data_IF_981836842752
#
_entry.id   IF_981836842752
#
_cell.length_a   1.000
_cell.length_b   1.000
_cell.length_c   1.000
_cell.angle_alpha   90.00
_cell.angle_beta   90.00
_cell.angle_gamma   90.00
#
_symmetry.space_group_name_H-M   'P 1'
#
loop_
_entity.id
_entity.type
_entity.pdbx_description
1 polymer ?
#
# COMPACT_ATOMS: atom_id res chain seq x y z
N UNK A 1 15.64 1.62 11.52
CA UNK A 1 14.20 2.04 10.77
C UNK A 1 13.44 0.68 11.29
N UNK A 2 12.55 1.01 11.47
CA UNK A 2 11.22 -0.27 11.90
C UNK A 2 10.82 -1.01 10.87
N UNK A 3 11.39 -2.54 10.54
CA UNK A 3 10.78 -3.39 9.73
C UNK A 3 9.76 -3.95 10.21
N UNK A 4 8.60 -4.68 9.15
CA UNK A 4 7.88 -5.16 9.39
C UNK A 4 7.32 -6.36 8.48
N UNK A 5 7.55 -7.82 8.53
CA UNK A 5 6.85 -8.90 7.75
C UNK A 5 5.41 -9.38 7.47
N UNK A 6 4.88 -9.00 6.51
CA UNK A 6 3.58 -9.00 5.98
C UNK A 6 3.68 -9.81 4.48
N UNK A 7 2.12 -10.82 4.17
CA UNK A 7 2.16 -11.41 3.06
C UNK A 7 1.25 -10.64 2.31
N UNK A 8 1.04 -10.32 1.44
CA UNK A 8 0.05 -9.81 -0.02
C UNK A 8 0.25 -10.71 -1.01
N UNK A 9 -0.83 -11.20 -1.09
CA UNK A 9 -0.96 -12.38 -2.36
C UNK A 9 -0.67 -13.37 -2.03
N UNK A 10 -0.05 -14.02 -0.87
CA UNK A 10 0.36 -15.10 -0.80
C UNK A 10 2.14 -14.90 -0.60
N UNK A 11 2.94 -13.67 -1.34
CA UNK A 11 3.59 -13.19 -0.69
C UNK A 11 4.31 -12.91 -0.05
N UNK A 12 6.03 -12.94 0.85
CA UNK A 12 6.20 -12.71 1.42
C UNK A 12 6.71 -11.73 1.57
N UNK A 13 6.74 -10.30 2.19
CA UNK A 13 7.08 -8.68 1.61
C UNK A 13 8.09 -8.05 3.04
N UNK A 14 8.98 -7.83 3.16
CA UNK A 14 9.16 -7.04 4.73
C UNK A 14 9.47 -5.87 3.93
N UNK A 15 8.90 -4.68 4.18
CA UNK A 15 8.88 -3.23 4.28
C UNK A 15 8.58 -2.33 5.70
N UNK A 16 9.31 -0.90 5.29
CA UNK A 16 9.06 -0.35 6.87
C UNK A 16 8.09 -0.43 7.35
N UNK A 17 7.31 -0.67 8.40
CA UNK A 17 6.58 -0.42 9.40
C UNK A 17 5.77 1.31 9.18
N UNK A 18 6.35 2.27 8.47
CA UNK A 18 5.75 3.42 7.75
C UNK A 18 5.11 2.99 6.45
N UNK A 19 4.57 2.53 6.26
CA UNK A 19 4.25 2.28 4.62
C UNK A 19 2.92 2.17 4.99
N UNK A 20 2.00 2.31 3.72
CA UNK A 20 0.37 2.44 4.08
C UNK A 20 0.80 0.91 3.58
N UNK A 21 -0.61 -0.11 3.30
CA UNK A 21 -0.62 -1.10 2.64
C UNK A 21 -0.73 -0.65 1.49
N UNK A 22 -1.33 0.81 0.86
CA UNK A 22 -0.85 0.44 -0.92
C UNK A 22 0.50 0.68 -1.20
N UNK A 23 0.91 1.37 -0.26
CA UNK A 23 2.68 1.26 -0.97
C UNK A 23 3.46 0.07 -0.06
N UNK A 24 3.07 -0.86 0.38
CA UNK A 24 3.20 -2.15 0.49
C UNK A 24 2.99 -3.02 -0.42
N UNK A 25 1.85 -3.26 -1.27
CA UNK A 25 1.43 -4.32 -1.92
C UNK A 25 2.26 -3.27 -3.71
N UNK A 26 2.61 -1.50 -3.59
CA UNK A 26 3.24 -1.26 -4.87
C UNK A 26 4.43 -2.08 -4.89
N UNK A 27 5.76 -1.64 -4.02
CA UNK A 27 6.80 -2.78 -3.51
C UNK A 27 6.31 -4.45 -3.81
N UNK A 28 5.73 -5.04 -3.58
CA UNK A 28 5.11 -7.01 -4.07
C UNK A 28 4.84 -6.56 -5.11
N UNK A 29 4.89 -5.68 -6.17
CA UNK A 29 4.30 -5.78 -7.71
C UNK A 29 2.69 -5.81 -7.54
N UNK A 30 2.40 -5.57 -6.78
CA UNK A 30 0.74 -5.82 -6.96
C UNK A 30 0.36 -4.29 -6.65
N UNK A 31 -0.68 -4.10 -8.39
CA UNK A 31 -0.88 -2.81 -8.93
C UNK A 31 -2.41 -2.61 -7.77
N UNK A 32 -2.83 -2.08 -7.03
CA UNK A 32 -4.16 -1.95 -6.44
C UNK A 32 -4.63 -0.24 -6.98
N UNK A 33 -5.94 -0.19 -7.85
CA UNK A 33 -6.34 0.76 -8.68
C UNK A 33 -6.50 1.89 -6.97
N UNK A 34 -6.18 3.44 -7.67
CA UNK A 34 -6.52 4.35 -6.97
C UNK A 34 -7.03 4.98 -7.84
N UNK A 35 -8.08 6.21 -7.27
CA UNK A 35 -8.35 7.67 -8.00
C UNK A 35 -8.80 8.68 -6.88
N UNK A 36 -8.41 9.07 -5.86
CA UNK A 36 -8.43 10.21 -4.86
C UNK A 36 -7.14 9.74 -4.14
N UNK A 37 -6.32 9.00 -4.19
CA UNK A 37 -4.93 9.25 -3.37
C UNK A 37 -3.91 9.45 -5.07
N UNK A 38 -2.81 10.53 -4.15
CA UNK A 38 -2.42 10.97 -5.29
C UNK A 38 -0.84 11.54 -4.27
N UNK A 39 0.19 10.69 -4.49
CA UNK A 39 1.35 10.68 -3.21
C UNK A 39 2.13 12.09 -2.76
N UNK A 40 1.95 12.75 -1.44
CA UNK A 40 2.40 13.82 -1.20
C UNK A 40 1.24 15.11 -1.76
N UNK A 41 0.48 14.90 -2.25
CA UNK A 41 -0.57 16.32 -2.21
C UNK A 41 -2.30 15.81 -1.79
N UNK A 42 -2.54 14.51 -1.80
CA UNK A 42 -3.94 13.64 -1.32
C UNK A 42 -3.84 12.57 -0.80
N UNK A 43 -4.10 12.35 0.45
CA UNK A 43 -3.86 11.19 0.74
C UNK A 43 -5.53 10.58 1.74
N UNK A 44 -6.50 11.21 0.73
CA UNK A 44 -8.38 11.12 0.88
C UNK A 44 -8.32 9.37 0.51
N UNK A 45 -9.93 9.07 1.55
CA UNK A 45 -10.40 7.60 1.05
C UNK A 45 -11.55 7.89 0.68
N UNK A 46 -11.76 8.94 -0.99
CA UNK A 46 -13.29 9.50 -1.26
C UNK A 46 -13.50 8.29 -2.06
N UNK A 47 -12.78 7.42 -3.09
CA UNK A 47 -13.51 6.89 -3.75
C UNK A 47 -13.73 5.60 -3.67
N UNK A 48 -12.97 4.96 -2.60
CA UNK A 48 -13.29 3.78 -1.96
C UNK A 48 -12.47 2.30 -3.05
N UNK A 49 -12.05 2.46 -3.91
CA UNK A 49 -11.58 1.85 -4.81
C UNK A 49 -10.27 0.53 -4.69
N UNK A 50 -9.42 1.84 -3.65
CA UNK A 50 -8.53 0.44 -3.21
C UNK A 50 -8.40 -0.15 -1.75
N UNK A 51 -10.19 -0.88 -1.52
CA UNK A 51 -10.29 -1.39 -0.49
C UNK A 51 -9.97 -2.73 -0.85
N UNK A 52 -8.82 -3.22 0.30
CA UNK A 52 -8.22 -4.51 0.51
C UNK A 52 -8.12 -4.94 2.43
#
# INVERSE_FOLDING_TARGET
MNMVNLTIDGVQVTVPASYTILEAARHAGVKIPTLCYLKGVNEVGACRICLV
#
